data_IF_624991141988
#
_entry.id   IF_624991141988
#
_cell.length_a   1.000
_cell.length_b   1.000
_cell.length_c   1.000
_cell.angle_alpha   90.00
_cell.angle_beta   90.00
_cell.angle_gamma   90.00
#
_symmetry.space_group_name_H-M   'P 1'
#
loop_
_entity.id
_entity.type
_entity.pdbx_description
1 polymer ?
#
# COMPACT_ATOMS: atom_id res chain seq x y z
N UNK A 1 20.32 -10.22 13.43
CA UNK A 1 21.69 -9.48 13.38
C UNK A 1 21.93 -8.52 11.76
N UNK A 2 22.21 -9.07 10.81
CA UNK A 2 21.94 -8.59 9.17
C UNK A 2 21.31 -7.52 9.11
N UNK A 3 19.61 -7.60 9.19
CA UNK A 3 18.76 -6.82 9.20
C UNK A 3 19.12 -5.47 10.25
N UNK A 4 19.15 -5.27 11.07
CA UNK A 4 19.86 -4.69 12.27
C UNK A 4 21.23 -3.74 11.58
N UNK A 5 22.02 -4.55 11.15
CA UNK A 5 23.64 -4.06 10.79
C UNK A 5 22.95 -2.95 9.48
N UNK A 6 22.25 -3.63 8.16
CA UNK A 6 22.01 -2.64 7.20
C UNK A 6 20.66 -1.64 7.31
N UNK A 7 20.30 -2.34 8.48
CA UNK A 7 19.52 -0.96 8.49
C UNK A 7 19.60 0.23 9.29
N UNK A 8 20.58 0.11 10.39
CA UNK A 8 21.72 1.13 10.57
C UNK A 8 22.03 1.60 9.82
N UNK A 9 23.08 1.04 8.84
CA UNK A 9 24.10 1.37 7.77
C UNK A 9 22.88 2.39 6.81
N UNK A 10 22.08 1.92 6.10
CA UNK A 10 21.02 2.46 5.26
C UNK A 10 20.39 4.21 6.02
N UNK A 11 19.93 4.00 7.11
CA UNK A 11 19.59 5.16 8.19
C UNK A 11 20.81 6.10 8.00
N UNK A 12 21.90 5.19 8.18
CA UNK A 12 23.20 6.39 8.34
C UNK A 12 23.54 7.39 6.60
N UNK A 13 23.61 5.93 5.79
CA UNK A 13 23.79 6.93 4.36
C UNK A 13 22.42 7.80 4.35
N UNK A 14 21.07 7.34 4.77
CA UNK A 14 20.08 8.42 4.13
C UNK A 14 20.28 9.93 4.61
N UNK A 15 20.58 9.89 5.97
CA UNK A 15 20.85 10.71 6.60
C UNK A 15 21.74 11.74 6.30
N UNK A 16 23.05 10.91 6.09
CA UNK A 16 24.44 11.73 5.42
C UNK A 16 23.94 12.31 3.84
N UNK A 17 23.32 11.52 3.00
CA UNK A 17 22.60 11.78 1.35
C UNK A 17 21.67 12.95 1.82
N UNK A 18 21.15 13.15 2.67
CA UNK A 18 19.95 13.89 2.85
C UNK A 18 20.17 15.28 2.74
N UNK A 19 21.20 14.72 3.70
CA UNK A 19 22.17 16.35 3.64
C UNK A 19 23.02 17.27 2.78
N UNK A 20 23.26 16.23 1.61
CA UNK A 20 23.32 16.97 0.06
C UNK A 20 22.45 17.71 -0.91
N UNK A 21 21.31 17.44 -0.43
CA UNK A 21 20.13 17.41 -1.27
C UNK A 21 19.73 19.09 -1.00
N UNK A 22 20.32 20.27 -1.40
CA UNK A 22 19.18 21.25 -1.12
C UNK A 22 18.14 22.00 -1.35
N UNK A 23 17.50 21.18 -1.94
CA UNK A 23 15.89 21.23 -2.03
C UNK A 23 15.53 19.82 -2.34
N UNK A 24 15.30 18.92 -1.20
CA UNK A 24 14.24 17.81 -1.50
C UNK A 24 13.19 17.23 -2.21
N UNK A 25 12.33 18.71 -2.17
CA UNK A 25 11.09 18.25 -2.50
C UNK A 25 10.82 18.72 -4.46
N UNK A 26 12.11 19.05 -4.61
CA UNK A 26 12.23 19.39 -5.83
C UNK A 26 12.52 18.05 -7.02
N UNK A 27 12.51 17.05 -6.33
CA UNK A 27 13.36 15.47 -6.04
C UNK A 27 11.66 14.73 -6.13
N UNK A 28 11.01 15.16 -5.60
CA UNK A 28 9.61 14.51 -5.52
C UNK A 28 9.77 13.33 -4.14
N UNK A 29 10.96 13.54 -3.32
CA UNK A 29 11.53 12.70 -1.96
C UNK A 29 9.85 12.85 -1.45
N UNK A 30 9.04 13.74 -0.85
CA UNK A 30 7.70 13.44 -0.60
C UNK A 30 6.94 12.13 -0.63
N UNK A 31 6.87 12.04 -2.02
CA UNK A 31 6.34 11.09 -2.69
C UNK A 31 7.06 9.69 -3.04
N UNK A 32 8.41 9.63 -2.42
CA UNK A 32 8.81 8.42 -2.53
C UNK A 32 8.79 6.98 -1.50
N UNK A 33 7.83 7.55 -0.44
CA UNK A 33 7.51 6.39 0.25
C UNK A 33 5.96 6.32 -0.20
N UNK A 34 4.92 7.09 -0.33
CA UNK A 34 3.81 6.81 -1.47
C UNK A 34 4.31 5.20 -2.14
N UNK A 35 4.97 6.15 -3.10
CA UNK A 35 5.39 5.14 -4.46
C UNK A 35 6.05 3.91 -4.23
N UNK A 36 7.00 3.96 -2.42
CA UNK A 36 7.18 2.47 -2.17
C UNK A 36 6.08 1.62 -1.67
N UNK A 37 4.97 1.95 -1.17
CA UNK A 37 3.71 1.04 -0.78
C UNK A 37 3.41 0.82 -1.53
N UNK A 38 3.01 1.58 -2.93
CA UNK A 38 2.48 1.41 -4.15
C UNK A 38 3.03 0.11 -4.96
N UNK A 39 4.37 0.28 -5.28
CA UNK A 39 5.74 -1.06 -5.53
C UNK A 39 5.20 -2.13 -4.68
N UNK A 40 4.80 -2.03 -3.41
CA UNK A 40 5.12 -3.22 -2.69
C UNK A 40 2.88 -4.12 -3.16
N UNK A 41 1.74 -3.36 -3.57
CA UNK A 41 1.07 -3.71 -4.01
C UNK A 41 1.01 -4.68 -5.11
N UNK A 42 1.69 -3.92 -5.81
CA UNK A 42 1.76 -4.48 -7.01
C UNK A 42 1.73 -5.70 -7.78
N UNK A 43 2.24 -6.74 -6.89
CA UNK A 43 1.68 -8.44 -6.85
C UNK A 43 0.50 -8.95 -6.62
N UNK A 44 -0.15 -8.00 -5.39
CA UNK A 44 -1.53 -8.02 -4.70
C UNK A 44 -2.44 -7.75 -6.09
N UNK A 45 -2.29 -6.76 -6.75
CA UNK A 45 -2.97 -6.12 -8.04
C UNK A 45 -3.28 -6.88 -9.17
N UNK A 46 -2.21 -8.56 -8.85
CA UNK A 46 -2.49 -9.35 -9.97
C UNK A 46 -3.99 -10.14 -10.17
N UNK A 47 -4.90 -9.80 -9.23
CA UNK A 47 -5.82 -10.74 -9.18
C UNK A 47 -7.21 -9.88 -9.04
N UNK A 48 -8.28 -10.58 -9.64
CA UNK A 48 -9.67 -9.69 -9.46
C UNK A 48 -10.18 -9.23 -8.41
N UNK A 49 -10.02 -10.31 -7.42
CA UNK A 49 -9.95 -9.85 -5.73
C UNK A 49 -9.14 -8.89 -5.54
N UNK A 50 -7.81 -8.60 -5.91
CA UNK A 50 -6.84 -7.95 -5.11
C UNK A 50 -7.46 -6.50 -5.64
N UNK A 51 -7.50 -6.40 -7.14
CA UNK A 51 -7.94 -5.43 -7.41
C UNK A 51 -9.24 -4.51 -7.40
N UNK A 52 -10.17 -5.57 -6.79
CA UNK A 52 -11.31 -5.31 -5.94
C UNK A 52 -11.72 -4.37 -4.90
N UNK A 53 -10.72 -5.82 -4.02
CA UNK A 53 -10.11 -4.67 -2.77
C UNK A 53 -9.52 -3.45 -2.86
N UNK A 54 -8.85 -3.23 -3.45
CA UNK A 54 -7.87 -1.95 -3.75
C UNK A 54 -8.41 -0.69 -3.86
N UNK A 55 -9.36 -1.22 -5.08
CA UNK A 55 -9.88 -0.04 -5.46
C UNK A 55 -11.33 0.50 -4.89
N UNK A 56 -11.84 -0.36 -3.83
CA UNK A 56 -12.29 -0.31 -2.53
C UNK A 56 -12.44 0.34 -1.59
N UNK A 57 -11.08 0.07 -0.83
CA UNK A 57 -9.76 0.42 -0.14
C UNK A 57 -9.82 1.70 -0.52
N UNK A 58 -8.94 2.21 -1.37
CA UNK A 58 -8.05 3.60 -2.06
C UNK A 58 -9.37 4.56 -2.19
N UNK A 59 -10.70 4.23 -2.65
CA UNK A 59 -11.82 5.19 -2.32
C UNK A 59 -12.28 4.82 -0.61
N UNK A 60 -12.43 4.12 -0.05
CA UNK A 60 -12.53 4.44 1.51
C UNK A 60 -11.38 5.61 1.90
N UNK A 61 -10.44 5.36 1.45
CA UNK A 61 -9.47 6.62 2.19
C UNK A 61 -9.60 7.40 1.61
N UNK A 62 -9.58 7.99 0.36
CA UNK A 62 -9.83 9.45 -0.09
C UNK A 62 -11.09 10.02 0.28
N UNK A 63 -12.15 9.24 0.58
CA UNK A 63 -13.00 10.01 1.27
C UNK A 63 -13.08 10.02 2.64
N UNK A 64 -12.59 9.23 2.95
CA UNK A 64 -11.81 9.41 4.88
C UNK A 64 -10.41 10.36 5.27
N UNK A 65 -10.26 10.38 4.29
CA UNK A 65 -8.77 11.70 4.50
C UNK A 65 -9.27 12.91 5.18
N UNK A 66 -10.24 14.04 4.27
CA UNK A 66 -11.12 14.95 4.88
C UNK A 66 -11.66 14.63 6.37
N UNK A 67 -12.29 13.76 6.66
CA UNK A 67 -12.80 13.63 7.66
C UNK A 67 -12.47 13.25 8.97
N UNK A 68 -11.69 12.50 9.13
CA UNK A 68 -10.54 11.48 9.66
C UNK A 68 -9.07 12.35 10.30
N UNK A 69 -8.91 11.73 11.53
CA UNK A 69 -7.30 11.98 12.05
C UNK A 69 -6.43 11.46 11.32
N UNK A 70 -4.89 11.35 11.29
CA UNK A 70 -4.00 11.23 10.55
C UNK A 70 -4.07 9.58 10.74
N UNK A 71 -4.06 8.50 10.11
CA UNK A 71 -4.03 7.18 10.55
C UNK A 71 -5.20 6.34 10.43
N UNK A 72 -6.19 7.01 10.98
CA UNK A 72 -7.50 6.21 10.65
C UNK A 72 -8.16 6.10 9.37
N UNK A 73 -7.99 6.65 8.21
CA UNK A 73 -8.49 6.57 6.85
C UNK A 73 -7.81 5.46 6.64
N UNK A 74 -6.45 4.40 6.89
CA UNK A 74 -6.29 3.35 6.83
C UNK A 74 -6.85 1.94 7.25
N UNK A 75 -7.55 2.63 8.59
CA UNK A 75 -8.13 1.37 9.34
C UNK A 75 -9.13 1.26 8.66
N UNK A 76 -10.01 2.23 8.30
CA UNK A 76 -11.38 2.46 7.55
C UNK A 76 -11.10 1.36 6.23
N UNK A 77 -10.08 1.58 5.29
CA UNK A 77 -9.94 1.24 4.54
C UNK A 77 -9.94 -0.87 4.68
N UNK A 78 -9.06 -0.69 5.74
CA UNK A 78 -9.38 -2.26 5.89
C UNK A 78 -10.96 -3.18 5.29
N UNK A 79 -11.74 -2.31 5.97
CA UNK A 79 -12.98 -2.54 5.81
C UNK A 79 -13.56 -3.14 4.18
N UNK A 80 -12.70 -2.75 3.41
CA UNK A 80 -12.47 -3.57 1.87
C UNK A 80 -12.02 -4.83 1.62
N UNK A 81 -11.41 -5.29 2.46
CA UNK A 81 -10.90 -6.41 2.21
C UNK A 81 -12.39 -8.08 2.48
N UNK A 82 -13.25 -7.77 3.24
CA UNK A 82 -14.97 -8.44 2.98
C UNK A 82 -14.88 -8.61 1.74
N UNK A 83 -15.56 -7.64 0.98
CA UNK A 83 -15.90 -7.62 -0.41
C UNK A 83 -15.02 -8.25 -1.39
N UNK A 84 -13.36 -8.13 -0.92
CA UNK A 84 -12.83 -9.17 -1.81
C UNK A 84 -12.26 -10.35 -1.21
N UNK A 85 -12.57 -11.14 -0.40
CA UNK A 85 -12.56 -12.48 0.11
C UNK A 85 -13.98 -12.96 -0.50
N UNK A 86 -14.69 -12.27 -0.22
CA UNK A 86 -15.99 -12.77 -0.87
C UNK A 86 -15.92 -13.10 -2.42
N UNK A 87 -15.33 -12.36 -3.58
CA UNK A 87 -15.12 -12.43 -4.81
C UNK A 87 -13.78 -13.61 -5.11
N UNK A 88 -13.08 -13.35 -3.55
CA UNK A 88 -11.99 -14.68 -4.12
C UNK A 88 -12.66 -15.79 -3.88
N UNK A 89 -13.64 -16.27 -2.56
CA UNK A 89 -14.93 -17.69 -2.34
C UNK A 89 -15.88 -17.61 -3.22
N UNK A 90 -15.95 -17.38 -4.52
CA UNK A 90 -16.35 -17.52 -5.95
C UNK A 90 -16.06 -18.68 -6.63
N UNK A 91 -15.45 -19.94 -6.16
CA UNK A 91 -15.31 -20.80 -7.46
C UNK A 91 -16.49 -21.02 -8.15
N UNK A 92 -16.29 -21.07 -9.32
CA UNK A 92 -16.92 -21.59 -10.32
C UNK A 92 -18.13 -22.59 -10.00
N UNK A 93 -19.92 -22.06 -10.44
CA UNK A 93 -20.58 -22.94 -10.21
C UNK A 93 -20.64 -23.38 -11.40
N UNK A 94 -19.39 -24.51 -12.12
CA UNK A 94 -19.41 -25.35 -13.05
C UNK A 94 -19.34 -26.50 -13.50
N UNK A 95 -18.85 -27.51 -12.47
CA UNK A 95 -17.93 -28.40 -12.20
C UNK A 95 -18.93 -29.61 -12.18
N UNK A 96 -20.13 -29.85 -12.10
CA UNK A 96 -21.41 -30.70 -10.79
C UNK A 96 -22.31 -31.01 -12.51
N UNK A 97 -21.64 -30.63 -13.85
CA UNK A 97 -22.92 -31.48 -14.75
C UNK A 97 -21.96 -32.54 -16.00
N UNK A 98 -21.26 -33.82 -15.48
CA UNK A 98 -20.56 -34.74 -16.27
C UNK A 98 -20.63 -36.06 -15.83
#
# INVERSE_FOLDING_TARGET
MWLFVFWNLGTIAGVLAGGLLDDPDAWGLDAAFPAAFVALIVPHLRTRPGQATALIGATIAVVAVPLTPAGAPMLLAALAVGPGLWLRARPGRGAGAA
#
